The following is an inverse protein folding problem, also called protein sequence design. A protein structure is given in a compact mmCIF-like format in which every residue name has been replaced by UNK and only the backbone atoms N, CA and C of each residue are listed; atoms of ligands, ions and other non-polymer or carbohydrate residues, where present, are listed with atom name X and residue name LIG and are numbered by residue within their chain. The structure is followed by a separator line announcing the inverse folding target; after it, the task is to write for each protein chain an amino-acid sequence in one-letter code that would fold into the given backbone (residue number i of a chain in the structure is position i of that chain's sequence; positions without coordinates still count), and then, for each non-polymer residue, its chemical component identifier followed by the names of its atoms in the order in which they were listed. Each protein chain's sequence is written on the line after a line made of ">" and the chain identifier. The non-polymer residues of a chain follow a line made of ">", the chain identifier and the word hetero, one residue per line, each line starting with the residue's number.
data_IF_107378724242
#
_entry.id   IF_107378724242
#
_cell.length_a   1.000
_cell.length_b   1.000
_cell.length_c   1.000
_cell.angle_alpha   90.00
_cell.angle_beta   90.00
_cell.angle_gamma   90.00
#
_symmetry.space_group_name_H-M   'P 1'
#
loop_
_entity.id
_entity.type
_entity.pdbx_description
1 polymer ?
#
# COMPACT_ATOMS: atom_id res chain seq x y z
N UNK A 1 -4.96 1.20 14.91
CA UNK A 1 -4.28 -0.62 14.42
C UNK A 1 -4.92 -0.41 12.90
N UNK A 2 -4.47 -0.14 11.83
CA UNK A 2 -4.53 -0.27 10.21
C UNK A 2 -4.19 -1.53 9.51
N UNK A 3 -5.62 -1.44 8.78
CA UNK A 3 -5.29 -2.65 7.80
C UNK A 3 -5.49 -2.52 6.42
N UNK A 4 -4.42 -3.14 5.68
CA UNK A 4 -3.20 -2.97 4.91
C UNK A 4 -3.53 -3.83 4.25
N UNK A 5 -4.47 -4.23 2.99
CA UNK A 5 -4.81 -5.22 2.02
C UNK A 5 -4.13 -4.38 0.66
N UNK A 6 -2.53 -5.23 0.74
CA UNK A 6 -2.18 -5.01 -0.87
C UNK A 6 -2.61 -5.69 -1.87
N UNK A 7 -2.57 -5.31 -3.19
CA UNK A 7 -2.43 -6.01 -4.47
C UNK A 7 -1.25 -7.64 -4.23
N UNK A 8 -1.34 -7.78 -5.66
CA UNK A 8 -0.46 -8.96 -5.96
C UNK A 8 0.65 -8.35 -5.86
N UNK A 9 1.86 -9.08 -4.98
CA UNK A 9 3.18 -8.96 -4.64
C UNK A 9 4.30 -9.13 -5.45
N UNK A 10 4.73 -8.23 -6.44
CA UNK A 10 5.95 -9.03 -7.33
C UNK A 10 7.41 -8.34 -6.87
N UNK A 11 8.34 -9.01 -6.67
CA UNK A 11 9.79 -8.68 -6.62
C UNK A 11 10.68 -7.74 -8.00
N UNK A 12 9.69 -7.07 -8.63
CA UNK A 12 9.84 -6.02 -9.58
C UNK A 12 10.85 -4.99 -8.46
N UNK A 13 11.73 -3.79 -8.92
CA UNK A 13 12.07 -2.39 -8.16
C UNK A 13 11.16 -2.19 -8.22
N UNK A 14 11.02 -1.20 -6.60
CA UNK A 14 10.40 -0.30 -6.69
C UNK A 14 10.15 0.42 -7.24
N UNK A 15 9.05 1.13 -7.72
CA UNK A 15 8.91 2.62 -8.33
C UNK A 15 8.41 3.73 -7.71
N UNK A 16 7.87 3.50 -6.34
CA UNK A 16 8.18 4.95 -5.62
C UNK A 16 6.89 5.51 -5.52
N UNK A 17 5.74 4.94 -6.36
CA UNK A 17 4.23 5.08 -5.94
C UNK A 17 3.34 4.10 -5.38
N UNK A 18 2.94 4.13 -4.46
CA UNK A 18 1.37 3.92 -4.18
C UNK A 18 0.02 4.36 -4.36
N UNK A 19 -0.76 3.53 -4.80
CA UNK A 19 -2.52 3.86 -4.76
C UNK A 19 -3.07 3.32 -3.93
N UNK A 20 -3.53 4.40 -2.69
CA UNK A 20 -3.92 3.61 -1.15
C UNK A 20 -5.62 4.67 -1.54
N UNK A 21 -6.46 3.46 -2.46
CA UNK A 21 -8.26 3.62 -2.42
C UNK A 21 -8.56 2.57 -2.15
N UNK A 22 -9.36 1.87 -1.63
CA UNK A 22 -10.76 1.03 -1.21
C UNK A 22 -11.36 0.78 -2.91
N UNK A 23 -11.29 1.81 -3.95
CA UNK A 23 -12.35 1.85 -5.21
C UNK A 23 -11.95 1.55 -6.09
N UNK A 24 -10.50 1.41 -6.24
CA UNK A 24 -9.56 0.47 -7.20
C UNK A 24 -9.43 -0.83 -7.31
N UNK A 25 -9.03 -1.18 -8.72
CA UNK A 25 -9.02 -3.08 -8.59
C UNK A 25 -7.57 -3.27 -8.42
N UNK A 26 -7.63 -4.12 -7.92
CA UNK A 26 -5.88 -4.21 -7.12
C UNK A 26 -5.42 -4.85 -8.49
N UNK A 27 -3.95 -4.37 -8.56
CA UNK A 27 -2.68 -4.48 -10.05
C UNK A 27 -1.80 -5.41 -9.11
N UNK A 28 -0.65 -5.32 -9.18
CA UNK A 28 0.46 -5.39 -8.73
C UNK A 28 1.02 -4.43 -7.97
N UNK A 29 1.48 -5.08 -6.76
CA UNK A 29 2.70 -4.02 -6.25
C UNK A 29 4.33 -4.23 -5.79
N UNK A 30 5.36 -3.76 -6.28
CA UNK A 30 6.34 -4.07 -5.81
C UNK A 30 6.70 -4.48 -4.23
N UNK A 31 7.29 -5.30 -3.99
CA UNK A 31 8.05 -5.71 -2.58
C UNK A 31 8.24 -4.07 -2.09
N UNK A 32 8.78 -3.67 -2.17
CA UNK A 32 9.48 -2.15 -1.37
C UNK A 32 8.59 -0.85 -1.54
N UNK A 33 7.70 -1.07 -2.11
CA UNK A 33 6.85 -0.22 -2.45
C UNK A 33 5.34 -0.49 -1.00
N UNK A 34 5.89 -1.52 -0.80
CA UNK A 34 4.16 -1.90 -0.16
C UNK A 34 5.32 -1.61 1.82
N UNK A 35 6.61 -1.67 1.42
CA UNK A 35 6.99 -1.85 2.70
C UNK A 35 7.43 -0.27 2.94
N UNK A 36 8.01 0.44 1.92
CA UNK A 36 7.71 1.86 2.05
C UNK A 36 6.76 2.42 2.82
N UNK A 37 5.24 1.90 2.15
CA UNK A 37 4.07 2.37 2.17
C UNK A 37 3.72 1.96 3.78
N UNK A 38 3.93 0.94 4.11
CA UNK A 38 3.52 0.68 5.67
C UNK A 38 4.43 1.31 6.79
N UNK A 39 5.90 1.65 6.70
CA UNK A 39 6.74 2.73 7.08
C UNK A 39 5.76 3.82 7.53
N UNK A 40 5.75 4.58 6.30
CA UNK A 40 4.45 5.61 6.04
C UNK A 40 3.61 5.74 7.26
N UNK A 41 2.96 4.58 7.34
CA UNK A 41 1.42 4.40 7.83
C UNK A 41 1.77 4.31 9.27
N UNK A 42 2.94 3.71 9.98
CA UNK A 42 3.38 4.00 11.40
C UNK A 42 3.49 5.37 11.49
N UNK A 43 3.71 6.48 10.85
CA UNK A 43 4.04 7.86 11.22
C UNK A 43 2.85 9.12 10.89
N UNK A 44 1.67 7.89 10.82
CA UNK A 44 0.62 8.75 9.64
C UNK A 44 -0.64 8.46 10.47
N UNK A 45 -1.46 9.11 10.62
CA UNK A 45 -3.39 9.12 11.05
C UNK A 45 -4.13 8.90 9.90
N UNK A 46 -3.42 9.05 9.06
CA UNK A 46 -4.36 9.06 7.68
C UNK A 46 -5.63 8.15 7.71
N UNK A 47 -4.87 6.88 8.26
CA UNK A 47 -5.74 5.63 7.89
C UNK A 47 -5.84 5.29 9.35
N UNK A 48 -6.14 5.88 10.41
CA UNK A 48 -6.29 5.83 11.67
C UNK A 48 -7.25 4.46 11.89
N UNK A 49 -7.85 3.29 12.63
CA UNK A 49 -8.93 2.25 12.59
C UNK A 49 -9.74 1.88 11.53
N UNK A 50 -9.02 1.85 10.39
CA UNK A 50 -9.69 1.98 9.17
C UNK A 50 -8.64 0.96 8.23
N UNK A 51 -9.23 0.26 7.71
CA UNK A 51 -8.96 -0.57 6.42
C UNK A 51 -8.56 0.13 4.82
N UNK A 52 -7.56 -0.48 4.19
CA UNK A 52 -6.80 0.48 3.23
C UNK A 52 -6.58 -0.71 2.42
N UNK A 53 -6.90 -0.43 0.80
CA UNK A 53 -6.31 -1.35 -0.10
C UNK A 53 -5.26 -0.22 -0.75
N UNK A 54 -3.92 -0.91 -0.88
CA UNK A 54 -3.19 -0.43 -1.71
C UNK A 54 -2.34 -1.03 -3.18
N UNK A 55 -2.28 -1.07 -3.69
CA UNK A 55 -1.44 -1.39 -5.11
C UNK A 55 -0.28 -0.22 -6.06
N UNK A 56 0.31 -0.63 -6.69
CA UNK A 56 1.15 0.06 -7.73
C UNK A 56 0.39 1.13 -8.63
N UNK A 57 0.77 2.19 -8.06
CA UNK A 57 0.30 3.40 -9.46
C UNK A 57 0.88 3.60 -10.63
#
# INVERSE_FOLDING_TARGET
>A
WTAVRAAVLTNRPAKGFVLASNIVSSRTIPRGDLAAYLVTEVTSDQNYRRPISVTAG
#
